data_IF_476322280859
#
_entry.id   IF_476322280859
#
_cell.length_a   1.000
_cell.length_b   1.000
_cell.length_c   1.000
_cell.angle_alpha   90.00
_cell.angle_beta   90.00
_cell.angle_gamma   90.00
#
_symmetry.space_group_name_H-M   'P 1'
#
loop_
_entity.id
_entity.type
_entity.pdbx_description
1 polymer ?
#
# COMPACT_ATOMS: atom_id res chain seq x y z
N UNK A 1 -4.37 -7.42 -19.20
CA UNK A 1 -4.80 -6.87 -18.28
C UNK A 1 -4.11 -6.21 -17.25
N UNK A 2 -3.60 -4.86 -17.29
CA UNK A 2 -2.78 -4.63 -16.16
C UNK A 2 -3.44 -4.37 -15.39
N UNK A 3 -3.56 -5.07 -14.51
CA UNK A 3 -3.95 -5.17 -12.62
C UNK A 3 -2.57 -4.86 -11.99
N UNK A 4 -1.38 -4.35 -12.22
CA UNK A 4 -0.69 -3.73 -11.87
C UNK A 4 -0.23 -2.19 -12.25
N UNK A 5 -0.95 -2.02 -13.21
CA UNK A 5 -0.34 -0.39 -13.38
C UNK A 5 -0.93 0.42 -12.41
N UNK A 6 -1.80 -0.36 -11.29
CA UNK A 6 -1.64 0.89 -10.49
C UNK A 6 -1.01 0.36 -8.71
N UNK A 7 0.34 0.20 -8.96
CA UNK A 7 0.97 -0.10 -7.87
C UNK A 7 0.79 0.43 -6.49
N UNK A 8 2.25 0.56 -6.04
CA UNK A 8 2.28 1.61 -5.06
C UNK A 8 1.60 2.60 -5.20
N UNK A 9 2.30 3.56 -6.27
CA UNK A 9 1.24 4.95 -6.61
C UNK A 9 -0.36 4.96 -6.10
N UNK A 10 -1.25 3.42 -7.23
CA UNK A 10 -2.22 3.48 -6.98
C UNK A 10 -2.84 2.71 -5.33
N UNK A 11 -2.24 2.52 -4.80
CA UNK A 11 -2.06 1.82 -3.34
C UNK A 11 -2.22 3.41 -2.56
N UNK A 12 -1.51 4.37 -2.66
CA UNK A 12 -1.31 5.70 -1.93
C UNK A 12 -2.09 6.39 -2.50
N UNK A 13 -2.28 6.71 -3.48
CA UNK A 13 -4.09 7.31 -3.86
C UNK A 13 -4.93 6.81 -3.24
N UNK A 14 -5.34 5.62 -3.44
CA UNK A 14 -7.05 5.48 -2.77
C UNK A 14 -6.01 5.26 -0.98
N UNK A 15 -5.55 5.68 0.04
CA UNK A 15 -5.27 5.90 0.89
C UNK A 15 -5.51 7.40 0.92
N UNK A 16 -4.67 8.61 0.17
CA UNK A 16 -4.91 9.78 0.44
C UNK A 16 -6.43 10.13 -0.47
N UNK A 17 -7.12 9.11 -1.21
CA UNK A 17 -8.65 9.69 -1.05
C UNK A 17 -9.77 9.01 -0.05
N UNK A 18 -9.49 7.64 0.24
CA UNK A 18 -9.71 7.53 1.42
C UNK A 18 -9.54 8.35 2.71
N UNK A 19 -8.79 9.64 3.11
CA UNK A 19 -8.33 10.30 4.05
C UNK A 19 -7.02 9.94 4.81
N UNK A 20 -6.72 9.20 4.53
CA UNK A 20 -5.40 8.00 5.05
C UNK A 20 -3.71 9.12 4.32
N UNK A 21 -4.15 10.26 3.06
CA UNK A 21 -2.77 10.77 3.15
C UNK A 21 -1.87 11.03 4.16
N UNK A 22 -1.45 12.04 5.40
CA UNK A 22 -0.65 11.62 6.19
C UNK A 22 -0.09 10.17 6.50
N UNK A 23 -0.67 9.10 6.31
CA UNK A 23 -0.70 7.70 6.26
C UNK A 23 0.00 7.30 5.43
N UNK A 24 0.00 7.53 4.52
CA UNK A 24 0.45 7.40 2.82
C UNK A 24 1.87 7.74 3.07
N UNK A 25 1.70 9.82 2.87
CA UNK A 25 3.07 10.07 3.20
C UNK A 25 4.20 9.33 4.38
N UNK A 26 3.69 9.48 4.74
CA UNK A 26 4.65 8.51 6.00
C UNK A 26 5.33 7.34 5.71
N UNK A 27 4.76 6.50 5.06
CA UNK A 27 5.57 5.61 4.68
C UNK A 27 6.15 5.56 3.40
N UNK A 28 5.77 6.77 2.39
CA UNK A 28 7.19 7.29 1.77
C UNK A 28 7.82 8.26 1.73
N UNK A 29 8.17 8.81 2.99
CA UNK A 29 8.93 9.72 3.62
C UNK A 29 9.81 8.85 4.60
N UNK A 30 10.77 9.42 4.55
CA UNK A 30 11.76 8.95 5.54
C UNK A 30 11.68 9.29 7.10
N UNK A 31 10.58 9.09 7.61
CA UNK A 31 10.09 9.45 8.69
C UNK A 31 9.57 8.26 9.57
N UNK A 32 8.91 8.27 10.87
CA UNK A 32 8.36 7.43 11.29
C UNK A 32 7.29 6.42 10.50
N UNK A 33 6.75 5.71 10.04
CA UNK A 33 5.92 5.17 9.31
C UNK A 33 4.63 5.02 10.49
N UNK A 34 3.76 5.80 9.78
CA UNK A 34 2.06 5.81 10.89
C UNK A 34 1.70 4.07 10.64
N UNK A 35 1.07 3.49 11.76
CA UNK A 35 0.33 2.70 11.76
C UNK A 35 -0.82 2.83 10.97
N UNK A 36 -1.23 2.17 10.74
CA UNK A 36 -2.48 1.68 9.75
C UNK A 36 -3.60 1.03 10.23
N UNK A 37 -5.19 1.32 10.89
CA UNK A 37 -6.15 0.28 11.33
C UNK A 37 -6.55 -0.56 10.42
N UNK A 38 -6.61 -1.69 10.60
CA UNK A 38 -7.25 -2.61 9.75
C UNK A 38 -9.03 -1.97 8.74
N UNK A 39 -9.33 -1.80 9.41
CA UNK A 39 -10.32 -1.26 8.83
C UNK A 39 -9.99 0.01 7.83
N UNK A 40 -9.41 1.09 8.20
CA UNK A 40 -8.86 2.25 7.47
C UNK A 40 -7.86 1.54 6.12
N UNK A 41 -7.38 0.32 6.05
CA UNK A 41 -7.09 -0.39 5.14
C UNK A 41 -7.57 -1.12 4.19
N UNK A 42 -8.69 -1.44 5.10
CA UNK A 42 -10.00 -2.47 3.98
C UNK A 42 -10.87 -0.92 3.21
N UNK A 43 -11.06 0.05 3.94
CA UNK A 43 -11.66 1.10 2.98
C UNK A 43 -10.52 1.77 1.95
N UNK A 44 -9.37 1.57 2.29
CA UNK A 44 -8.46 2.24 0.84
C UNK A 44 -7.88 1.66 0.23
N UNK A 45 -7.37 -0.41 0.24
CA UNK A 45 -7.81 -1.17 -0.65
C UNK A 45 -9.25 -1.36 -1.30
N UNK A 46 -10.62 -1.43 -0.85
CA UNK A 46 -11.63 -1.25 -1.31
C UNK A 46 -12.36 -3.27 -1.34
N UNK A 47 -13.49 -2.96 -1.10
CA UNK A 47 -14.24 -4.19 -0.87
C UNK A 47 -14.06 -5.73 -2.05
N UNK A 48 -13.66 -5.00 -2.77
CA UNK A 48 -13.18 -5.77 -3.97
C UNK A 48 -11.52 -6.29 -4.29
N UNK A 49 -10.89 -5.71 -4.24
CA UNK A 49 -9.61 -5.86 -3.90
C UNK A 49 -9.07 -7.09 -3.01
N UNK A 50 -10.14 -6.79 -1.53
CA UNK A 50 -9.84 -7.98 -0.32
C UNK A 50 -10.41 -9.14 -0.41
N UNK A 51 -11.61 -8.98 -1.39
CA UNK A 51 -12.56 -10.48 -1.73
C UNK A 51 -11.55 -11.09 -2.64
N UNK A 52 -10.86 -10.80 -3.84
CA UNK A 52 -9.69 -10.91 -4.58
C UNK A 52 -9.14 -11.93 -4.04
N UNK A 53 -8.21 -10.94 -3.02
CA UNK A 53 -6.98 -11.79 -2.15
C UNK A 53 -7.67 -12.70 -1.20
N UNK A 54 -8.77 -12.81 -0.72
CA UNK A 54 -9.45 -13.79 0.06
C UNK A 54 -9.61 -15.03 -0.69
N UNK A 55 -9.80 -14.85 -1.83
CA UNK A 55 -10.07 -15.98 -2.61
C UNK A 55 -9.01 -16.44 -3.17
N UNK A 56 -7.88 -15.74 -3.40
CA UNK A 56 -6.88 -16.15 -4.03
C UNK A 56 -6.02 -17.20 -2.75
N UNK A 57 -5.57 -16.02 -1.47
CA UNK A 57 -5.02 -16.51 -0.46
C UNK A 57 -5.73 -18.10 0.60
N UNK A 58 -7.16 -17.92 0.20
CA UNK A 58 -7.67 -18.72 1.64
C UNK A 58 -8.19 -18.09 2.72
N UNK A 59 -7.93 -16.68 2.68
CA UNK A 59 -7.41 -16.12 4.42
C UNK A 59 -8.86 -15.13 4.45
N UNK A 60 -9.43 -15.39 5.79
CA UNK A 60 -10.10 -14.32 5.85
C UNK A 60 -9.48 -13.10 5.99
N UNK A 61 -10.57 -11.51 5.26
CA UNK A 61 -10.29 -10.24 5.64
C UNK A 61 -9.88 -10.25 6.39
N UNK A 62 -9.71 -10.19 7.77
CA UNK A 62 -9.61 -9.99 8.95
C UNK A 62 -7.80 -10.15 9.19
N UNK A 63 -7.59 -11.30 8.77
CA UNK A 63 -6.16 -11.89 8.73
C UNK A 63 -5.32 -11.58 7.54
N UNK A 64 -5.64 -10.56 6.37
CA UNK A 64 -5.33 -10.38 5.13
C UNK A 64 -5.06 -9.08 5.64
N UNK A 65 -5.77 -8.29 6.25
CA UNK A 65 -5.79 -6.97 6.93
C UNK A 65 -4.81 -6.88 7.80
N UNK A 66 -4.37 -8.27 8.66
CA UNK A 66 -3.57 -7.53 9.75
C UNK A 66 -2.06 -7.91 9.18
N UNK A 67 -1.83 -9.12 8.28
CA UNK A 67 -0.99 -9.01 7.47
C UNK A 67 -0.57 -7.63 6.83
N UNK A 68 -1.27 -7.02 6.12
CA UNK A 68 -0.77 -5.47 5.23
C UNK A 68 -0.78 -4.88 5.80
N UNK A 69 -1.09 -4.40 7.19
CA UNK A 69 -1.35 -3.35 7.95
C UNK A 69 -0.12 -3.30 8.62
N UNK A 70 0.38 -4.29 9.11
CA UNK A 70 1.90 -4.72 9.53
C UNK A 70 3.00 -4.63 8.30
N UNK A 71 2.89 -5.12 7.59
CA UNK A 71 3.91 -5.67 6.62
C UNK A 71 4.08 -4.47 5.36
N UNK A 72 2.83 -4.03 4.72
CA UNK A 72 3.08 -2.65 3.68
C UNK A 72 3.54 -1.07 3.80
N UNK A 73 3.57 -1.46 5.08
CA UNK A 73 3.99 0.62 5.69
C UNK A 73 5.64 0.20 5.26
N UNK A 74 6.38 -1.11 5.96
CA UNK A 74 7.56 -0.78 5.74
C UNK A 74 8.06 -1.78 4.27
N UNK A 75 7.26 -1.94 3.46
CA UNK A 75 7.36 -2.32 2.76
C UNK A 75 7.53 -1.12 1.44
N UNK A 76 6.76 -0.47 1.53
CA UNK A 76 6.78 1.38 0.67
C UNK A 76 7.98 1.88 0.99
N UNK A 77 8.08 2.21 2.79
CA UNK A 77 9.74 2.93 3.22
C UNK A 77 10.89 2.20 2.26
N UNK A 78 11.34 0.41 2.32
CA UNK A 78 11.87 0.06 1.71
C UNK A 78 11.83 0.33 0.36
N UNK A 79 11.07 0.99 -0.61
CA UNK A 79 11.28 1.33 -2.05
C UNK A 79 10.59 2.69 -1.71
N UNK A 80 10.88 3.70 -1.25
CA UNK A 80 10.95 5.15 -1.16
C UNK A 80 11.76 5.49 -0.53
N UNK A 81 13.37 5.45 -0.99
CA UNK A 81 14.36 5.28 0.15
C UNK A 81 14.60 6.77 0.05
N UNK A 82 14.39 7.43 -0.94
CA UNK A 82 14.74 9.00 -1.64
C UNK A 82 14.03 9.79 -0.76
N UNK A 83 12.22 9.44 0.11
CA UNK A 83 11.25 10.03 0.55
C UNK A 83 10.29 10.52 -0.77
N UNK A 84 10.34 9.92 -1.84
CA UNK A 84 9.80 10.48 -2.75
C UNK A 84 9.54 8.72 -3.23
N UNK A 85 8.31 8.44 -4.22
CA UNK A 85 7.77 7.40 -5.17
C UNK A 85 9.22 7.65 -5.97
N UNK A 86 10.08 6.59 -6.52
CA UNK A 86 10.45 6.56 -7.33
C UNK A 86 9.89 6.92 -9.00
N UNK A 87 10.23 7.76 -10.09
CA UNK A 87 9.43 7.60 -10.98
C UNK A 87 10.09 6.29 -12.02
N UNK A 88 9.03 5.81 -12.95
CA UNK A 88 8.94 4.42 -13.73
C UNK A 88 10.67 4.28 -14.45
N UNK A 89 11.03 5.42 -14.53
CA UNK A 89 12.15 5.68 -15.64
C UNK A 89 13.57 5.61 -14.62
N UNK A 90 13.48 6.16 -13.57
CA UNK A 90 14.15 5.74 -12.01
C UNK A 90 14.63 4.07 -11.84
N UNK A 91 13.22 3.90 -11.44
CA UNK A 91 12.85 2.12 -11.32
C UNK A 91 13.55 1.01 -12.40
N UNK A 92 13.76 1.56 -13.75
CA UNK A 92 13.75 0.72 -14.54
C UNK A 92 15.39 0.67 -15.07
N UNK A 93 15.85 1.62 -13.84
CA UNK A 93 17.64 2.33 -14.51
C UNK A 93 17.83 1.34 -13.22
N UNK A 94 18.00 0.76 -12.10
CA UNK A 94 18.41 -0.36 -11.38
C UNK A 94 18.49 -1.31 -11.88
N UNK A 95 17.47 -2.05 -11.83
CA UNK A 95 17.10 -3.32 -12.82
C UNK A 95 18.46 -3.85 -13.63
#
# INVERSE_FOLDING_TARGET
GTVLNGGLGGLLKQLQESGQGDVAKSWVGNGPNKQISEGDLADALGTNTLNELSRHTGMGRGDLLSGLSQHLPRFVDQLTPEGRVPTEEEAARIV
#
